data_IF_698496059714
#
_entry.id   IF_698496059714
#
_cell.length_a   1.000
_cell.length_b   1.000
_cell.length_c   1.000
_cell.angle_alpha   90.00
_cell.angle_beta   90.00
_cell.angle_gamma   90.00
#
_symmetry.space_group_name_H-M   'P 1'
#
loop_
_entity.id
_entity.type
_entity.pdbx_description
1 polymer ?
#
# COMPACT_ATOMS: atom_id res chain seq x y z
N UNK A 1 -6.69 -6.51 -21.78
CA UNK A 1 -6.72 -6.32 -20.76
C UNK A 1 -7.08 -5.02 -19.77
N UNK A 2 -7.99 -4.51 -18.80
CA UNK A 2 -8.10 -3.09 -18.50
C UNK A 2 -7.54 -2.63 -17.38
N UNK A 3 -6.43 -3.75 -16.75
CA UNK A 3 -5.88 -3.16 -15.14
C UNK A 3 -4.73 -3.94 -15.25
N UNK A 4 -3.47 -3.23 -14.64
CA UNK A 4 -2.41 -3.81 -14.48
C UNK A 4 -2.05 -3.92 -12.53
N UNK A 5 -1.42 -4.94 -12.56
CA UNK A 5 -0.78 -4.80 -10.80
C UNK A 5 0.51 -5.32 -11.12
N UNK A 6 1.12 -4.29 -10.88
CA UNK A 6 3.05 -4.88 -10.54
C UNK A 6 3.40 -5.02 -8.89
N UNK A 7 3.66 -6.42 -8.86
CA UNK A 7 4.33 -6.86 -7.65
C UNK A 7 5.42 -5.84 -6.95
N UNK A 8 5.26 -5.95 -5.46
CA UNK A 8 5.94 -4.88 -5.11
C UNK A 8 6.87 -3.99 -5.79
N UNK A 9 6.31 -2.94 -6.37
CA UNK A 9 7.36 -1.93 -6.84
C UNK A 9 6.15 -0.85 -6.98
N UNK A 10 7.21 0.24 -6.59
CA UNK A 10 6.32 1.69 -7.00
C UNK A 10 6.73 2.07 -8.13
N UNK A 11 5.80 2.21 -9.14
CA UNK A 11 5.80 2.57 -10.51
C UNK A 11 6.48 4.01 -10.88
N UNK A 12 7.45 3.83 -11.89
CA UNK A 12 7.72 5.10 -12.25
C UNK A 12 6.76 6.25 -12.76
N UNK A 13 6.91 7.51 -12.77
CA UNK A 13 5.80 8.83 -12.78
C UNK A 13 5.38 8.13 -14.11
N UNK A 14 6.06 7.72 -15.41
CA UNK A 14 6.19 8.19 -16.42
C UNK A 14 4.84 6.48 -17.27
N UNK A 15 5.28 5.29 -16.47
CA UNK A 15 4.45 4.34 -16.80
C UNK A 15 3.22 4.79 -16.08
N UNK A 16 2.84 5.45 -14.66
CA UNK A 16 1.48 6.60 -14.52
C UNK A 16 0.80 7.26 -15.18
N UNK A 17 1.82 8.37 -16.29
CA UNK A 17 1.39 9.03 -16.97
C UNK A 17 0.82 8.31 -18.35
N UNK A 18 1.22 7.27 -18.66
CA UNK A 18 0.91 6.24 -19.81
C UNK A 18 -0.09 5.77 -19.00
N UNK A 19 -0.20 4.90 -18.00
CA UNK A 19 -1.70 4.37 -17.83
C UNK A 19 -3.30 4.81 -17.05
N UNK A 20 -2.89 6.69 -17.21
CA UNK A 20 -3.86 7.07 -17.40
C UNK A 20 -3.80 8.00 -18.70
N UNK A 21 -3.16 7.95 -19.51
CA UNK A 21 -3.87 8.39 -21.29
C UNK A 21 -4.29 7.16 -21.82
N UNK A 22 -3.87 5.78 -20.90
CA UNK A 22 -4.36 4.55 -21.99
C UNK A 22 -5.93 3.89 -21.41
N UNK A 23 -5.93 4.89 -20.27
CA UNK A 23 -7.01 4.62 -19.50
C UNK A 23 -7.12 2.87 -19.06
N UNK A 24 -5.74 3.03 -18.42
CA UNK A 24 -5.69 1.47 -17.48
C UNK A 24 -5.35 1.65 -15.77
N UNK A 25 -6.42 0.83 -15.44
CA UNK A 25 -6.54 0.58 -13.79
C UNK A 25 -5.32 -0.06 -13.08
N UNK A 26 -4.58 0.41 -12.50
CA UNK A 26 -3.59 0.25 -11.98
C UNK A 26 -3.70 -0.14 -10.21
N UNK A 27 -3.38 -1.13 -9.32
CA UNK A 27 -2.58 -1.58 -8.16
C UNK A 27 -1.15 -0.57 -8.32
N UNK A 28 -1.37 0.13 -7.28
CA UNK A 28 0.12 0.41 -6.73
C UNK A 28 0.05 0.33 -5.35
N UNK A 29 1.82 -1.01 -5.50
CA UNK A 29 2.13 -1.62 -4.88
C UNK A 29 3.37 -0.90 -3.80
N UNK A 30 3.77 -0.65 -2.76
CA UNK A 30 4.59 -0.71 -2.02
C UNK A 30 5.38 -1.88 -1.70
N UNK A 31 6.49 -2.18 -1.94
CA UNK A 31 8.07 -3.25 -1.69
C UNK A 31 8.22 -3.08 -0.38
N UNK A 32 7.38 -4.43 0.29
CA UNK A 32 7.23 -4.74 1.74
C UNK A 32 8.96 -4.70 2.00
N UNK A 33 8.84 -4.58 3.68
CA UNK A 33 10.41 -4.93 3.95
C UNK A 33 10.34 -6.49 4.33
N UNK A 34 11.62 -6.99 4.50
CA UNK A 34 11.86 -8.59 4.68
C UNK A 34 11.29 -9.03 5.93
N UNK A 35 11.90 -7.61 7.19
CA UNK A 35 11.68 -7.44 8.55
C UNK A 35 11.10 -6.92 9.79
N UNK A 36 10.55 -6.84 10.30
CA UNK A 36 9.44 -6.22 11.36
C UNK A 36 10.89 -5.46 12.39
N UNK A 37 10.80 -3.82 12.25
CA UNK A 37 11.98 -3.73 13.22
C UNK A 37 11.21 -1.96 13.03
N UNK A 38 11.88 -1.38 13.92
CA UNK A 38 11.97 -0.27 13.88
C UNK A 38 12.18 0.83 12.81
N UNK A 39 13.55 0.72 12.42
CA UNK A 39 13.89 0.68 11.33
C UNK A 39 13.25 0.45 9.83
N UNK A 40 12.31 -0.44 9.95
CA UNK A 40 11.62 -0.47 8.79
C UNK A 40 10.50 -0.14 8.83
N UNK A 41 9.47 -0.01 10.32
CA UNK A 41 8.90 1.11 10.27
C UNK A 41 8.67 2.58 9.80
N UNK A 42 9.92 3.35 10.59
CA UNK A 42 10.19 4.79 10.20
C UNK A 42 10.64 4.46 8.76
N UNK A 43 11.25 3.67 7.73
CA UNK A 43 10.98 3.62 6.23
C UNK A 43 9.97 3.88 5.41
N UNK A 44 9.57 2.68 5.89
CA UNK A 44 8.30 2.30 4.90
C UNK A 44 7.27 3.45 4.88
N UNK A 45 7.10 3.65 6.63
CA UNK A 45 6.06 4.86 6.84
C UNK A 45 6.41 6.46 6.26
N UNK A 46 7.46 6.53 5.58
CA UNK A 46 8.63 7.99 5.18
C UNK A 46 8.19 7.62 3.52
N UNK A 47 8.52 6.37 2.89
CA UNK A 47 8.76 6.20 1.68
C UNK A 47 7.09 5.91 1.24
N UNK A 48 6.15 5.25 1.95
CA UNK A 48 4.87 5.64 1.55
C UNK A 48 4.23 6.74 1.50
N UNK A 49 4.68 8.01 2.36
CA UNK A 49 4.40 9.40 2.54
C UNK A 49 5.01 10.05 0.72
N UNK A 50 5.44 9.30 0.73
CA UNK A 50 6.19 10.26 -0.91
C UNK A 50 5.86 9.91 -1.95
N UNK A 51 5.19 8.77 -2.08
CA UNK A 51 4.69 7.95 -2.59
C UNK A 51 3.28 8.23 -2.93
N UNK A 52 2.29 8.63 -1.80
CA UNK A 52 1.21 9.14 -1.80
C UNK A 52 1.29 10.41 -2.45
N UNK A 53 2.26 11.51 -1.65
CA UNK A 53 2.21 12.69 -2.40
C UNK A 53 2.76 13.00 -3.62
N UNK A 54 3.28 12.07 -4.51
CA UNK A 54 3.88 11.96 -5.72
C UNK A 54 2.90 11.98 -6.46
N UNK A 55 1.96 10.43 -6.17
CA UNK A 55 1.18 9.49 -6.85
C UNK A 55 -0.26 9.44 -7.11
N UNK A 56 -0.77 10.26 -6.19
CA UNK A 56 -2.32 10.45 -5.58
C UNK A 56 -3.06 11.27 -7.12
N UNK A 57 -2.26 11.93 -7.31
CA UNK A 57 -2.91 12.77 -8.68
C UNK A 57 -2.77 11.60 -9.96
N UNK A 58 -2.43 10.88 -9.94
CA UNK A 58 -2.83 9.62 -11.37
C UNK A 58 -3.86 9.26 -11.04
N UNK A 59 -4.92 9.65 -11.89
CA UNK A 59 -6.62 8.57 -11.98
C UNK A 59 -6.31 6.70 -12.02
N UNK A 60 -5.18 6.97 -12.93
CA UNK A 60 -5.23 5.38 -13.25
C UNK A 60 -5.02 4.30 -12.21
N UNK A 61 -4.59 5.01 -11.20
CA UNK A 61 -4.26 3.88 -9.12
C UNK A 61 -5.86 4.20 -9.15
N UNK A 62 -6.19 2.91 -9.22
CA UNK A 62 -7.38 2.35 -8.58
C UNK A 62 -7.22 2.20 -6.88
N UNK A 63 -6.03 1.63 -6.43
CA UNK A 63 -6.49 1.08 -5.10
C UNK A 63 -4.90 1.29 -4.33
N UNK A 64 -4.58 1.71 -3.58
CA UNK A 64 -3.15 1.62 -2.64
C UNK A 64 -2.96 0.12 -2.09
N UNK A 65 -1.73 -0.28 -2.18
CA UNK A 65 -1.20 -1.94 -1.64
C UNK A 65 0.12 -1.49 -0.66
N UNK A 66 -0.34 -1.77 0.74
CA UNK A 66 1.21 -1.19 1.54
C UNK A 66 2.27 -2.11 1.95
N UNK A 67 0.94 -3.16 2.29
CA UNK A 67 1.87 -4.62 2.88
C UNK A 67 1.21 -5.57 1.66
N UNK A 68 2.45 -6.54 1.26
CA UNK A 68 1.81 -7.85 0.74
C UNK A 68 2.01 -9.04 1.53
N UNK A 69 1.14 -9.85 1.05
CA UNK A 69 1.14 -11.27 2.05
C UNK A 69 1.66 -11.14 2.92
N UNK A 70 1.46 -9.78 3.86
CA UNK A 70 2.06 -9.94 5.47
C UNK A 70 3.43 -10.23 5.40
N UNK A 71 4.29 -9.39 4.55
CA UNK A 71 5.63 -9.10 4.58
C UNK A 71 6.02 -7.79 5.51
N UNK A 72 6.88 -7.94 6.65
CA UNK A 72 7.38 -6.99 6.91
C UNK A 72 6.49 -7.13 8.72
N UNK A 73 5.02 -8.23 8.39
CA UNK A 73 3.79 -8.14 9.25
C UNK A 73 3.66 -9.34 9.75
N UNK A 74 4.33 -10.40 9.32
CA UNK A 74 4.22 -11.76 9.10
C UNK A 74 3.46 -12.26 10.18
N UNK A 75 3.76 -12.23 11.54
CA UNK A 75 2.76 -12.66 12.43
C UNK A 75 1.88 -11.64 13.01
N UNK A 76 0.75 -11.35 12.01
CA UNK A 76 -0.32 -10.52 12.44
C UNK A 76 -1.13 -11.47 14.17
N UNK A 77 -1.15 -12.60 13.80
CA UNK A 77 -2.11 -13.61 14.58
C UNK A 77 -1.34 -13.14 16.32
N UNK A 78 0.06 -13.26 16.25
CA UNK A 78 0.58 -13.37 17.92
C UNK A 78 0.91 -11.81 18.05
N UNK A 79 1.25 -10.51 17.12
CA UNK A 79 2.28 -9.40 17.42
C UNK A 79 1.46 -8.30 17.16
N UNK A 80 1.05 -7.71 18.29
CA UNK A 80 0.34 -6.35 18.58
C UNK A 80 0.59 -5.26 17.62
N UNK A 81 1.89 -5.12 17.79
CA UNK A 81 2.68 -4.18 17.35
C UNK A 81 2.36 -4.04 15.81
N UNK A 82 2.72 -5.58 14.91
CA UNK A 82 2.54 -5.45 14.07
C UNK A 82 1.29 -5.24 13.39
N UNK A 83 0.13 -5.71 13.74
CA UNK A 83 -1.42 -5.19 13.55
C UNK A 83 -1.77 -3.40 13.90
N UNK A 84 -0.86 -3.16 15.01
CA UNK A 84 -0.66 -1.51 15.19
C UNK A 84 -0.71 -0.69 13.95
N UNK A 85 0.93 -1.21 13.31
CA UNK A 85 1.58 -0.45 12.25
C UNK A 85 0.53 -0.65 10.87
N UNK A 86 -0.05 -2.13 10.93
CA UNK A 86 -0.88 -1.80 9.26
C UNK A 86 -2.28 -1.00 9.90
N UNK A 87 -2.56 -0.95 10.96
CA UNK A 87 -3.64 -0.18 11.18
C UNK A 87 -3.42 1.51 10.86
N UNK A 88 -2.48 2.07 11.28
CA UNK A 88 -1.71 3.39 11.32
C UNK A 88 -1.59 3.30 9.97
N UNK A 89 -0.89 2.48 9.05
CA UNK A 89 -0.58 2.75 7.75
C UNK A 89 -2.19 2.71 7.06
N UNK A 90 -3.16 2.32 7.49
CA UNK A 90 -4.33 2.31 6.74
C UNK A 90 -5.31 3.51 7.18
N UNK A 91 -5.29 3.69 8.11
CA UNK A 91 -5.37 5.21 8.84
C UNK A 91 -4.98 6.76 8.30
N UNK A 92 -3.42 6.45 7.78
CA UNK A 92 -2.76 7.03 7.67
C UNK A 92 -2.94 7.61 5.87
N UNK A 93 -3.01 6.17 4.92
CA UNK A 93 -3.37 6.53 3.82
C UNK A 93 -4.45 7.45 3.55
N UNK A 94 -6.29 7.21 4.25
CA UNK A 94 -7.42 6.64 4.31
C UNK A 94 -7.45 8.46 4.15
N UNK A 95 -6.45 9.42 5.38
CA UNK A 95 -6.23 10.71 5.82
C UNK A 95 -5.84 11.45 4.76
N UNK A 96 -4.86 10.91 4.19
CA UNK A 96 -4.47 11.51 2.87
C UNK A 96 -5.09 11.63 1.54
N UNK A 97 -5.56 10.35 1.28
CA UNK A 97 -6.43 10.42 0.14
C UNK A 97 -7.82 9.30 0.45
N UNK A 98 -8.65 9.55 0.81
CA UNK A 98 -10.15 9.84 1.25
C UNK A 98 -10.90 8.87 -0.36
N UNK A 99 -10.51 9.09 -1.55
CA UNK A 99 -10.91 9.14 -2.42
C UNK A 99 -10.79 7.40 -3.38
N UNK A 100 -9.64 6.86 -2.85
CA UNK A 100 -9.38 5.30 -3.31
C UNK A 100 -9.75 4.11 -1.88
N UNK A 101 -9.24 3.26 -2.51
CA UNK A 101 -9.50 1.91 -1.38
C UNK A 101 -8.04 1.41 -1.02
N UNK A 102 -7.94 1.21 -0.12
CA UNK A 102 -6.57 0.73 0.46
C UNK A 102 -7.12 -1.02 0.50
N UNK A 103 -6.04 -1.79 -0.41
CA UNK A 103 -6.33 -3.17 -0.10
C UNK A 103 -5.05 -3.67 0.20
N UNK A 104 -5.59 -4.61 1.62
CA UNK A 104 -4.33 -5.03 2.15
C UNK A 104 -4.22 -6.89 1.56
N UNK A 105 -3.32 -6.76 0.86
CA UNK A 105 -2.98 -8.71 0.59
C UNK A 105 -2.99 -9.38 1.22
N UNK A 106 -2.77 -8.98 3.03
CA UNK A 106 -2.76 -10.09 3.66
C UNK A 106 -3.39 -11.31 3.85
N UNK A 107 -2.57 -12.63 4.11
CA UNK A 107 -3.24 -14.01 4.31
C UNK A 107 -3.85 -13.98 5.48
N UNK A 108 -5.43 -13.84 5.05
CA UNK A 108 -6.12 -13.95 6.74
C UNK A 108 -7.03 -12.77 7.80
N UNK A 109 -7.54 -12.79 7.54
CA UNK A 109 -7.99 -11.92 8.56
C UNK A 109 -8.06 -10.16 9.00
N UNK A 110 -8.62 -9.16 8.01
CA UNK A 110 -8.87 -8.27 7.97
C UNK A 110 -10.30 -7.57 8.12
N UNK A 111 -11.04 -8.05 7.63
CA UNK A 111 -12.87 -8.08 7.91
C UNK A 111 -12.99 -7.54 9.56
N UNK A 112 -12.47 -8.25 10.49
CA UNK A 112 -12.54 -8.15 11.97
C UNK A 112 -11.71 -7.19 12.85
N UNK A 113 -10.56 -6.47 11.95
CA UNK A 113 -8.95 -5.79 12.27
C UNK A 113 -9.55 -4.23 12.00
N UNK A 114 -10.37 -3.96 11.49
CA UNK A 114 -11.10 -2.01 10.83
C UNK A 114 -12.30 -2.14 11.24
N UNK A 115 -12.92 -2.59 12.69
CA UNK A 115 -14.01 -2.83 12.85
C UNK A 115 -13.51 -3.18 14.69
#
# INVERSE_FOLDING_TARGET
FNGARIHQKIEDPRFLFWADTLGLLVWEEMPSAYEFSQTSIERLTREWLEVLRRDKSHPSIMTWVVFNESWGVGNLAHRQDQRDLTRALYHLTHAIDPSRLLFPTTVGSIPSLIY
#
